data_IF_187045478581
#
_entry.id   IF_187045478581
#
_cell.length_a   1.000
_cell.length_b   1.000
_cell.length_c   1.000
_cell.angle_alpha   90.00
_cell.angle_beta   90.00
_cell.angle_gamma   90.00
#
_symmetry.space_group_name_H-M   'P 1'
#
loop_
_entity.id
_entity.type
_entity.pdbx_description
1 polymer ?
#
# COMPACT_ATOMS: atom_id res chain seq x y z
N UNK A 1 12.88 -3.82 8.05
CA UNK A 1 12.97 -3.33 6.72
C UNK A 1 14.21 -2.54 6.25
N UNK A 2 14.54 -1.34 6.13
CA UNK A 2 15.56 -0.35 5.91
C UNK A 2 17.14 -1.22 6.48
N UNK A 3 17.37 -1.26 7.50
CA UNK A 3 18.74 -2.16 8.27
C UNK A 3 18.56 -2.97 7.26
N UNK A 4 17.70 -4.23 6.75
CA UNK A 4 17.79 -5.23 6.54
C UNK A 4 17.95 -5.11 4.97
N UNK A 5 17.51 -4.33 3.92
CA UNK A 5 18.00 -3.66 2.63
C UNK A 5 19.18 -3.36 2.71
N UNK A 6 19.96 -2.50 3.80
CA UNK A 6 21.52 -2.05 3.80
C UNK A 6 22.63 -3.23 3.69
N UNK A 7 22.16 -4.49 3.98
CA UNK A 7 23.16 -5.49 3.51
C UNK A 7 23.30 -5.56 2.08
N UNK A 8 22.46 -4.98 1.27
CA UNK A 8 22.89 -4.36 -0.12
C UNK A 8 22.62 -2.83 -0.80
N UNK A 9 23.18 -2.38 -0.76
CA UNK A 9 23.19 -0.82 -1.15
C UNK A 9 22.52 -0.91 -2.38
N UNK A 10 22.23 -1.34 -3.69
CA UNK A 10 21.67 -1.31 -4.75
C UNK A 10 20.28 -1.55 -4.10
N UNK A 11 19.68 -2.58 -3.33
CA UNK A 11 18.56 -3.22 -3.20
C UNK A 11 18.02 -2.22 -2.08
N UNK A 12 18.78 -1.51 -1.42
CA UNK A 12 18.38 -0.37 -0.73
C UNK A 12 17.63 0.42 -1.20
N UNK A 13 18.52 1.06 -2.29
CA UNK A 13 18.51 2.09 -3.24
C UNK A 13 17.35 1.81 -3.92
N UNK A 14 16.96 0.94 -4.73
CA UNK A 14 16.13 0.06 -5.47
C UNK A 14 14.39 0.22 -4.87
N UNK A 15 14.11 0.03 -3.37
CA UNK A 15 13.27 0.07 -3.07
C UNK A 15 13.42 1.21 -2.15
N UNK A 16 14.01 2.44 -1.76
CA UNK A 16 13.57 3.30 -1.41
C UNK A 16 12.79 4.38 -2.72
N UNK A 17 12.79 4.19 -4.12
CA UNK A 17 12.32 4.83 -4.89
C UNK A 17 10.78 4.98 -4.60
N UNK A 18 10.27 3.83 -4.15
CA UNK A 18 9.11 4.12 -3.31
C UNK A 18 8.79 5.39 -3.00
N UNK A 19 9.58 6.51 -2.42
CA UNK A 19 8.70 7.44 -1.67
C UNK A 19 9.05 8.58 -2.99
N UNK A 20 10.15 8.55 -4.29
CA UNK A 20 9.95 9.24 -5.45
C UNK A 20 8.58 9.06 -6.15
N UNK A 21 7.85 7.81 -5.96
CA UNK A 21 6.84 7.67 -6.41
C UNK A 21 5.47 7.92 -5.59
N UNK A 22 5.36 7.76 -4.15
CA UNK A 22 4.35 8.26 -3.63
C UNK A 22 4.45 10.32 -3.39
N UNK A 23 5.80 10.92 -3.70
CA UNK A 23 5.76 12.08 -4.07
C UNK A 23 5.41 12.77 -5.31
N UNK A 24 5.13 11.93 -6.14
CA UNK A 24 4.48 12.11 -7.50
C UNK A 24 3.00 11.79 -7.72
N UNK A 25 2.82 11.03 -7.16
CA UNK A 25 1.53 10.39 -6.72
C UNK A 25 0.66 11.56 -5.78
N UNK A 26 1.15 12.30 -4.61
CA UNK A 26 0.50 12.97 -3.97
C UNK A 26 -0.04 14.44 -4.74
N UNK A 27 0.44 14.81 -5.39
CA UNK A 27 0.00 16.23 -5.83
C UNK A 27 -1.23 15.96 -6.39
N UNK A 28 -1.73 14.79 -7.18
CA UNK A 28 -3.15 14.38 -7.95
C UNK A 28 -3.86 13.35 -6.96
N UNK A 29 -3.58 12.53 -6.52
CA UNK A 29 -4.06 11.25 -5.30
C UNK A 29 -4.38 12.76 -4.10
N UNK A 30 -3.36 13.10 -3.64
CA UNK A 30 -3.74 13.35 -2.25
C UNK A 30 -2.98 12.22 -1.41
N UNK A 31 -2.62 12.93 -0.72
CA UNK A 31 -1.76 11.67 0.90
C UNK A 31 -3.26 11.03 1.32
N UNK A 32 -3.87 11.16 1.78
CA UNK A 32 -4.75 10.44 2.51
C UNK A 32 -5.14 9.54 1.81
N UNK A 33 -5.27 9.18 0.00
CA UNK A 33 -5.67 8.10 -0.92
C UNK A 33 -4.57 7.83 -1.12
N UNK A 34 -3.14 7.86 -1.07
CA UNK A 34 -2.33 7.23 -1.51
C UNK A 34 -1.88 6.24 0.07
N UNK A 35 -2.12 7.10 1.35
CA UNK A 35 -1.93 5.73 2.19
C UNK A 35 -3.13 4.83 2.42
N UNK A 36 -4.16 5.31 1.84
CA UNK A 36 -5.28 4.14 1.66
C UNK A 36 -5.21 3.15 0.77
N UNK A 37 -4.22 3.41 -0.55
CA UNK A 37 -4.20 2.34 -1.59
C UNK A 37 -2.97 1.70 -1.00
N UNK A 38 -1.86 2.24 -0.32
CA UNK A 38 -0.74 1.42 0.11
C UNK A 38 -0.75 0.34 1.37
N UNK A 39 -2.15 0.94 2.10
CA UNK A 39 -2.67 -0.02 2.74
C UNK A 39 -3.47 -1.17 2.29
N UNK A 40 -4.37 -0.43 1.55
CA UNK A 40 -5.00 -2.07 0.47
C UNK A 40 -4.25 -2.80 -0.50
N UNK A 41 -2.83 -2.36 -0.55
CA UNK A 41 -2.03 -3.50 -1.75
C UNK A 41 -1.15 -4.35 -0.31
N UNK A 42 -0.75 -3.37 1.21
CA UNK A 42 -0.51 -4.06 1.84
C UNK A 42 -1.10 -5.43 2.64
N UNK A 43 -2.58 -5.09 2.60
CA UNK A 43 -3.70 -5.81 3.22
C UNK A 43 -4.06 -6.78 2.04
N UNK A 44 -3.70 -6.77 0.51
CA UNK A 44 -3.93 -7.58 0.29
C UNK A 44 -2.79 -8.90 -0.23
N UNK A 45 -1.61 -8.49 -0.18
CA UNK A 45 -0.44 -9.19 0.19
C UNK A 45 -0.21 -10.16 1.48
N UNK A 46 -1.02 -9.32 2.89
CA UNK A 46 -1.16 -9.76 3.80
C UNK A 46 0.32 -9.82 4.67
N UNK A 47 1.07 -8.84 4.52
CA UNK A 47 2.25 -8.15 4.87
C UNK A 47 2.12 -7.38 6.23
N UNK A 48 2.49 -8.09 7.13
CA UNK A 48 2.04 -7.51 8.76
C UNK A 48 2.85 -6.32 8.86
N UNK A 49 4.08 -6.34 8.77
CA UNK A 49 4.66 -4.95 9.13
C UNK A 49 3.58 -3.69 8.14
N UNK A 50 3.85 -3.64 6.90
CA UNK A 50 3.27 -3.26 5.93
C UNK A 50 1.66 -2.33 6.09
N UNK A 51 1.01 -3.38 6.20
CA UNK A 51 -0.47 -3.45 6.84
C UNK A 51 -0.41 -2.36 7.92
N UNK A 52 0.19 -2.94 9.03
CA UNK A 52 0.61 -2.19 10.38
C UNK A 52 1.07 -0.62 10.41
N UNK A 53 2.11 -0.58 9.57
CA UNK A 53 2.79 0.83 9.19
C UNK A 53 1.64 1.59 8.53
N UNK A 54 0.53 1.18 7.58
CA UNK A 54 0.07 2.21 7.05
C UNK A 54 -1.25 2.55 7.99
N UNK A 55 -1.65 0.82 8.47
CA UNK A 55 -3.13 1.93 9.40
C UNK A 55 -2.16 2.43 11.01
N UNK A 56 -1.25 2.60 11.20
CA UNK A 56 -0.37 3.89 11.94
C UNK A 56 -0.91 5.22 11.09
N UNK A 57 -0.16 5.54 10.19
CA UNK A 57 -0.61 6.24 9.30
C UNK A 57 -1.88 7.37 9.42
N UNK A 58 -2.78 6.22 8.95
CA UNK A 58 -4.16 6.41 8.70
C UNK A 58 -4.61 6.76 10.40
N UNK A 59 -4.17 6.57 11.34
CA UNK A 59 -4.71 6.47 12.27
C UNK A 59 -4.28 7.39 13.12
N UNK A 60 -2.97 8.21 12.83
CA UNK A 60 -2.57 9.56 13.09
C UNK A 60 -3.02 10.47 12.41
N UNK A 61 -3.85 10.27 11.25
CA UNK A 61 -4.57 11.20 10.44
C UNK A 61 -6.08 10.99 10.93
N UNK A 62 -6.38 10.27 11.89
CA UNK A 62 -7.53 10.49 12.31
C UNK A 62 -8.54 9.45 11.93
N UNK A 63 -7.80 8.73 10.91
CA UNK A 63 -9.05 7.55 10.28
C UNK A 63 -9.23 6.19 11.06
N UNK A 64 -10.45 5.82 10.98
CA UNK A 64 -10.30 4.43 11.69
C UNK A 64 -10.14 3.18 10.55
N UNK A 65 -8.64 2.53 10.69
CA UNK A 65 -8.54 2.14 9.31
C UNK A 65 -9.14 0.65 9.15
N UNK A 66 -10.28 0.10 10.29
CA UNK A 66 -10.99 -1.24 10.01
C UNK A 66 -12.60 -0.20 9.61
N UNK A 67 -12.76 0.85 9.90
CA UNK A 67 -14.58 0.98 9.50
C UNK A 67 -13.74 2.52 8.26
N UNK A 68 -12.89 2.34 7.20
CA UNK A 68 -12.44 3.77 6.28
C UNK A 68 -13.63 4.32 5.52
N UNK A 69 -14.20 5.12 5.81
CA UNK A 69 -14.97 5.89 4.97
C UNK A 69 -14.23 6.59 3.81
N UNK A 70 -14.82 5.46 3.07
CA UNK A 70 -13.88 6.06 1.45
C UNK A 70 -14.71 6.67 0.18
N UNK A 71 -13.87 8.05 -0.28
CA UNK A 71 -14.26 8.36 -1.95
C UNK A 71 -14.61 7.42 -3.01
N UNK A 72 -15.09 8.03 -3.74
CA UNK A 72 -15.32 7.02 -5.03
C UNK A 72 -13.40 6.64 -5.35
N UNK A 73 -12.95 7.61 -6.10
CA UNK A 73 -11.75 7.33 -6.34
C UNK A 73 -10.66 6.72 -5.12
N UNK A 74 -11.06 6.75 -3.91
CA UNK A 74 -10.21 6.19 -2.99
C UNK A 74 -10.53 4.55 -2.76
N UNK A 75 -11.81 4.35 -3.52
CA UNK A 75 -12.07 3.19 -3.28
C UNK A 75 -12.13 2.36 -4.23
N UNK A 76 -11.87 2.99 -5.46
CA UNK A 76 -11.52 2.54 -6.89
C UNK A 76 -10.11 2.12 -6.66
N UNK A 77 -9.16 2.77 -5.92
CA UNK A 77 -7.74 2.63 -5.76
C UNK A 77 -7.62 1.34 -5.07
N UNK A 78 -8.32 1.76 -3.69
CA UNK A 78 -8.30 0.04 -2.95
C UNK A 78 -8.63 -1.02 -3.13
N UNK A 79 -10.02 -1.13 -4.46
CA UNK A 79 -10.35 -2.42 -4.73
C UNK A 79 -9.40 -2.88 -5.85
N UNK A 80 -8.70 -1.77 -6.63
CA UNK A 80 -7.15 -1.89 -7.36
C UNK A 80 -6.28 -2.29 -6.37
N UNK A 81 -5.63 -1.94 -5.66
CA UNK A 81 -4.80 -2.37 -4.80
C UNK A 81 -4.72 -4.04 -4.23
N UNK A 82 -6.52 -4.30 -3.77
CA UNK A 82 -6.56 -5.47 -3.17
C UNK A 82 -6.17 -6.42 -4.36
N UNK A 83 -7.28 -6.50 -5.53
CA UNK A 83 -6.94 -7.55 -6.41
C UNK A 83 -5.33 -7.24 -7.28
N UNK A 84 -5.05 -6.06 -7.45
CA UNK A 84 -3.39 -6.15 -7.89
C UNK A 84 -2.40 -7.47 -6.96
N UNK A 85 -2.62 -7.05 -5.40
CA UNK A 85 -2.02 -7.61 -4.44
C UNK A 85 -2.39 -9.33 -4.74
N UNK A 86 -3.48 -9.67 -4.58
CA UNK A 86 -3.94 -10.94 -4.55
C UNK A 86 -3.78 -12.18 -6.04
N UNK A 87 -4.39 -11.45 -7.31
CA UNK A 87 -4.30 -11.50 -8.47
C UNK A 87 -4.17 -10.82 -9.61
N UNK A 88 -3.01 -10.45 -9.87
CA UNK A 88 -2.71 -9.77 -10.85
C UNK A 88 -3.45 -9.95 -11.99
N UNK A 89 -3.92 -11.36 -12.46
CA UNK A 89 -4.69 -11.91 -13.59
C UNK A 89 -6.45 -11.47 -13.65
N UNK A 90 -6.42 -11.05 -12.07
CA UNK A 90 -7.71 -10.86 -11.80
C UNK A 90 -8.52 -9.53 -11.40
N UNK A 91 -7.67 -8.66 -12.24
CA UNK A 91 -7.92 -6.94 -12.25
C UNK A 91 -8.95 -7.25 -13.15
N UNK A 92 -10.06 -6.92 -12.89
CA UNK A 92 -11.46 -7.03 -14.08
C UNK A 92 -10.97 -5.66 -14.74
N UNK A 93 -11.45 -5.78 -16.14
CA UNK A 93 -11.75 -5.15 -16.80
C UNK A 93 -12.28 -3.61 -16.97
N UNK A 94 -13.73 -3.82 -15.72
CA UNK A 94 -14.35 -2.42 -14.92
C UNK A 94 -13.76 -1.91 -14.33
N UNK A 95 -12.46 -2.42 -13.27
CA UNK A 95 -11.64 -1.81 -12.80
C UNK A 95 -10.73 -0.64 -13.36
N UNK A 96 -9.80 -1.36 -14.41
CA UNK A 96 -9.29 -0.68 -15.23
C UNK A 96 -10.06 -0.15 -16.04
N UNK A 97 -11.09 -0.22 -17.01
CA UNK A 97 -11.77 1.00 -17.53
C UNK A 97 -12.25 2.46 -16.57
N UNK A 98 -12.71 2.21 -15.10
CA UNK A 98 -12.67 2.90 -14.43
C UNK A 98 -11.54 4.07 -13.95
N UNK A 99 -10.58 2.97 -13.89
CA UNK A 99 -9.14 3.95 -13.88
C UNK A 99 -8.74 5.03 -15.28
N UNK A 100 -8.85 4.26 -16.37
CA UNK A 100 -8.26 5.32 -17.45
C UNK A 100 -9.70 6.42 -17.75
N UNK A 101 -11.21 6.20 -17.16
CA UNK A 101 -11.62 7.25 -17.12
C UNK A 101 -11.16 8.26 -15.94
N UNK A 102 -10.46 8.12 -15.11
CA UNK A 102 -10.48 8.73 -13.70
C UNK A 102 -8.95 9.67 -14.19
N UNK A 103 -7.83 8.66 -14.49
CA UNK A 103 -6.60 9.32 -14.80
C UNK A 103 -5.88 9.12 -16.04
N UNK A 104 -5.44 9.63 -16.26
CA UNK A 104 -3.92 10.38 -17.14
C UNK A 104 -3.29 8.98 -17.48
N UNK A 105 -2.85 8.74 -19.26
CA UNK A 105 -1.89 7.19 -19.32
C UNK A 105 -0.99 7.63 -18.23
N UNK A 106 -0.08 8.47 -18.21
CA UNK A 106 0.82 8.64 -17.27
C UNK A 106 0.55 8.76 -15.72
N UNK A 107 -0.26 9.56 -15.14
CA UNK A 107 -0.84 8.78 -13.95
C UNK A 107 -1.29 7.62 -14.05
N UNK A 108 -1.75 7.03 -14.80
CA UNK A 108 -2.13 5.02 -14.25
C UNK A 108 -0.61 4.59 -14.85
N UNK A 109 0.38 4.94 -15.38
CA UNK A 109 1.37 4.23 -15.36
C UNK A 109 2.27 4.31 -13.88
N UNK A 110 2.12 5.59 -13.45
CA UNK A 110 2.35 6.00 -11.60
C UNK A 110 1.77 5.18 -10.83
N UNK A 111 0.32 4.86 -10.97
CA UNK A 111 0.04 4.49 -9.95
C UNK A 111 0.08 2.70 -9.92
N UNK A 112 0.10 2.33 -11.46
CA UNK A 112 0.39 0.49 -11.56
C UNK A 112 2.07 0.62 -10.95
N UNK A 113 2.94 1.25 -11.25
CA UNK A 113 4.57 1.64 -10.79
C UNK A 113 4.45 1.79 -9.65
N UNK A 114 3.67 2.56 -8.72
CA UNK A 114 3.83 2.18 -7.11
C UNK A 114 3.02 1.47 -6.82
N UNK A 115 2.12 0.48 -7.10
CA UNK A 115 1.13 -1.00 -6.82
C UNK A 115 2.79 -1.70 -7.30
N UNK A 116 3.05 -1.63 -7.86
CA UNK A 116 4.29 -2.90 -7.87
C UNK A 116 5.59 -2.99 -7.49
N UNK A 117 6.03 -1.79 -6.85
CA UNK A 117 7.01 -1.36 -5.80
C UNK A 117 5.99 -1.87 -4.33
N UNK A 118 5.38 -1.71 -4.19
CA UNK A 118 5.13 -1.81 -2.86
C UNK A 118 4.88 -2.95 -2.81
N UNK A 119 3.70 -4.04 -3.68
CA UNK A 119 4.18 -5.46 -3.65
C UNK A 119 5.26 -6.23 -3.70
N UNK A 120 6.53 -5.26 -4.20
CA UNK A 120 7.75 -5.67 -4.22
C UNK A 120 8.29 -5.90 -2.74
N UNK A 121 7.98 -4.58 -2.28
CA UNK A 121 8.58 -4.33 -1.11
C UNK A 121 7.71 -5.31 0.34
N UNK A 122 6.51 -5.52 0.54
CA UNK A 122 5.83 -6.51 1.01
C UNK A 122 6.38 -7.95 0.98
N UNK A 123 6.78 -8.15 -0.25
CA UNK A 123 7.23 -9.13 -0.72
C UNK A 123 8.33 -9.98 0.30
N UNK A 124 9.41 -8.15 0.08
CA UNK A 124 10.49 -8.62 0.31
C UNK A 124 10.88 -9.00 1.94
N UNK A 125 9.90 -7.89 2.84
CA UNK A 125 9.66 -7.73 4.40
C UNK A 125 9.11 -9.67 4.43
N UNK A 126 8.21 -10.24 4.29
CA UNK A 126 7.74 -11.54 4.06
C UNK A 126 8.88 -12.70 4.24
N UNK A 127 9.14 -12.41 2.79
CA UNK A 127 10.51 -13.39 2.41
C UNK A 127 11.74 -13.56 3.77
N UNK A 128 12.36 -11.80 3.70
CA UNK A 128 13.59 -11.94 4.73
C UNK A 128 12.96 -11.95 6.15
N UNK A 129 11.33 -12.10 6.65
CA UNK A 129 11.38 -12.43 8.06
C UNK A 129 11.37 -10.91 8.85
N UNK A 130 11.32 -9.99 8.21
CA UNK A 130 11.48 -9.30 8.83
C UNK A 130 10.39 -8.65 10.27
N UNK A 131 11.10 -8.21 11.29
CA UNK A 131 9.76 -8.80 12.44
C UNK A 131 9.62 -7.06 12.32
N UNK A 132 8.26 -7.17 13.32
CA UNK A 132 7.35 -5.78 13.67
C UNK A 132 8.06 -4.98 14.54
N UNK A 133 7.77 -3.73 14.05
CA UNK A 133 8.79 -2.69 15.06
C UNK A 133 7.71 -3.03 16.10
N UNK A 134 8.51 -2.39 17.68
CA UNK A 134 7.86 -2.19 19.07
C UNK A 134 6.91 -1.35 18.32
N UNK A 135 7.18 -0.13 18.44
CA UNK A 135 6.43 1.11 17.73
C UNK A 135 5.15 0.86 17.29
N UNK A 136 5.66 0.33 16.37
CA UNK A 136 4.06 -0.59 15.75
C UNK A 136 3.00 -1.57 16.22
N UNK A 137 3.50 -1.79 17.72
CA UNK A 137 2.44 -2.76 18.22
C UNK A 137 0.99 -2.34 18.88
N UNK A 138 1.34 -1.13 19.10
CA UNK A 138 -0.28 -0.41 19.73
C UNK A 138 -1.52 -0.70 17.75
N UNK A 139 -0.47 -0.36 16.83
CA UNK A 139 -1.29 -0.07 15.68
C UNK A 139 -1.90 -1.34 14.86
N UNK A 140 -1.68 -2.47 15.67
CA UNK A 140 -2.30 -3.92 14.84
C UNK A 140 -3.44 -4.13 14.73
N UNK A 141 -3.92 -5.18 13.84
CA UNK A 141 -5.46 -4.97 14.23
C UNK A 141 -5.40 -6.16 15.38
N UNK A 142 -7.01 -5.47 15.87
CA UNK A 142 -7.43 -5.80 17.13
C UNK A 142 -8.26 -7.15 16.56
N UNK A 143 -7.71 -8.42 16.80
CA UNK A 143 -8.43 -9.90 16.63
C UNK A 143 -9.93 -9.82 17.20
N UNK A 144 -10.95 -9.52 16.82
CA UNK A 144 -12.05 -9.50 17.24
C UNK A 144 -12.46 -10.76 17.97
N UNK A 145 -11.24 -11.35 18.67
CA UNK A 145 -11.77 -12.66 19.25
C UNK A 145 -11.32 -12.30 20.95
N UNK A 146 -12.16 -11.34 21.78
CA UNK A 146 -12.23 -11.64 23.22
C UNK A 146 -13.80 -12.15 23.25
N UNK A 147 -13.92 -13.23 23.19
CA UNK A 147 -15.55 -13.97 23.56
C UNK A 147 -14.76 -15.55 23.58
#
# INVERSE_FOLDING_TARGET
MKRTMLHSVPVFKAYMEWYTLRDLLVPFLGGRAVSVFAHAISAGNDCLICGTFFRKILIDAGDDPDNLILSEDEKLLADFGVAFAQNPHGVSEGIYARLRERFSEEQLVLIIGFAGIMAATNLFNTVARVPLDEALYGYTKKDGNNG
#
